data_IF_930739368595
#
_entry.id   IF_930739368595
#
_cell.length_a   1.000
_cell.length_b   1.000
_cell.length_c   1.000
_cell.angle_alpha   90.00
_cell.angle_beta   90.00
_cell.angle_gamma   90.00
#
_symmetry.space_group_name_H-M   'P 1'
#
loop_
_entity.id
_entity.type
_entity.pdbx_description
1 polymer ?
#
# COMPACT_ATOMS: atom_id res chain seq x y z
N UNK A 1 8.79 -0.26 20.05
CA UNK A 1 9.01 0.90 18.75
C UNK A 1 8.76 0.28 17.32
N UNK A 2 7.59 0.55 16.75
CA UNK A 2 7.35 0.08 15.86
C UNK A 2 6.05 1.25 14.88
N UNK A 3 6.66 1.53 14.04
CA UNK A 3 6.24 2.45 12.86
C UNK A 3 4.83 2.35 11.94
N UNK A 4 3.98 3.20 12.12
CA UNK A 4 2.95 2.76 10.53
C UNK A 4 3.68 2.87 9.58
N UNK A 5 3.25 1.96 8.63
CA UNK A 5 3.38 2.58 7.29
C UNK A 5 2.37 3.21 6.47
N UNK A 6 3.30 4.09 5.98
CA UNK A 6 2.69 5.36 4.85
C UNK A 6 2.61 4.86 3.50
N UNK A 7 1.72 5.25 2.88
CA UNK A 7 2.25 5.21 1.12
C UNK A 7 2.14 6.49 0.41
N UNK A 8 3.49 6.78 0.25
CA UNK A 8 3.56 8.13 -0.71
C UNK A 8 3.48 8.21 -2.19
N UNK A 9 3.53 9.42 -2.69
CA UNK A 9 3.71 9.55 -4.38
C UNK A 9 4.34 10.96 -4.07
N UNK A 10 5.59 10.69 -5.60
CA UNK A 10 6.55 11.40 -5.65
C UNK A 10 6.29 12.06 -7.43
N UNK A 11 6.31 13.16 -7.58
CA UNK A 11 6.26 13.57 -8.95
C UNK A 11 7.18 14.12 -9.79
N UNK A 12 8.13 13.79 -8.65
CA UNK A 12 9.57 14.43 -9.19
C UNK A 12 10.12 16.12 -8.57
N UNK A 13 8.95 16.61 -7.78
CA UNK A 13 9.36 17.86 -7.12
C UNK A 13 8.37 17.38 -5.75
N UNK A 14 7.19 17.33 -5.69
CA UNK A 14 6.69 17.21 -4.72
C UNK A 14 6.27 15.68 -4.01
N UNK A 15 6.42 15.83 -2.78
CA UNK A 15 6.23 14.30 -1.50
C UNK A 15 4.61 14.71 -1.69
N UNK A 16 3.71 13.84 -2.31
CA UNK A 16 2.29 13.82 -1.40
C UNK A 16 2.13 12.78 -0.27
N UNK A 17 1.72 12.65 0.34
CA UNK A 17 1.11 11.98 1.07
C UNK A 17 -0.63 11.34 0.83
N UNK A 18 -0.21 9.84 0.27
CA UNK A 18 -1.73 9.21 0.24
C UNK A 18 -1.71 8.97 1.29
N UNK A 19 -3.98 9.41 1.43
CA UNK A 19 -4.34 8.67 2.64
C UNK A 19 -4.96 7.33 2.33
N UNK A 20 -4.62 6.53 2.83
CA UNK A 20 -5.16 5.02 3.08
C UNK A 20 -5.81 4.09 4.25
N UNK A 21 -6.87 4.78 4.44
CA UNK A 21 -7.77 4.35 5.61
C UNK A 21 -7.63 2.92 5.69
N UNK A 22 -7.61 2.24 4.22
CA UNK A 22 -7.31 0.73 4.40
C UNK A 22 -5.94 -0.03 4.85
N UNK A 23 -4.67 0.70 4.47
CA UNK A 23 -3.45 0.62 5.50
C UNK A 23 -3.16 0.22 6.70
N UNK A 24 -4.14 1.38 7.50
CA UNK A 24 -4.04 1.80 8.69
C UNK A 24 -4.54 0.10 9.70
N UNK A 25 -5.63 -0.54 9.00
CA UNK A 25 -6.02 -1.78 9.48
C UNK A 25 -4.76 -2.84 9.23
N UNK A 26 -3.72 -2.37 9.04
CA UNK A 26 -3.00 -3.85 8.88
C UNK A 26 -2.35 -4.45 10.62
N UNK A 27 -3.06 -5.14 11.23
CA UNK A 27 -2.73 -5.50 12.07
C UNK A 27 -1.28 -6.42 11.74
N UNK A 28 -0.42 -6.05 13.17
CA UNK A 28 0.83 -6.75 13.14
C UNK A 28 2.17 -6.55 12.51
N UNK A 29 3.29 -7.06 12.50
CA UNK A 29 4.92 -6.63 12.22
C UNK A 29 4.73 -6.92 10.68
N UNK A 30 4.69 -5.52 9.47
CA UNK A 30 5.41 -5.85 8.02
C UNK A 30 6.61 -5.96 8.00
N UNK A 31 6.50 -6.93 7.40
CA UNK A 31 8.47 -7.28 7.41
C UNK A 31 8.80 -7.04 5.57
N UNK A 32 7.87 -6.96 4.76
CA UNK A 32 8.26 -6.69 3.63
C UNK A 32 6.49 -6.44 2.82
N UNK A 33 7.09 -5.29 1.97
CA UNK A 33 5.87 -4.70 0.49
C UNK A 33 6.68 -4.89 -0.61
N UNK A 34 6.17 -5.37 -1.61
CA UNK A 34 6.16 -5.15 -2.84
C UNK A 34 4.71 -5.25 -3.79
N UNK A 35 5.32 -4.45 -5.10
CA UNK A 35 4.26 -3.82 -5.99
C UNK A 35 4.55 -4.85 -7.03
N UNK A 36 3.82 -5.55 -7.14
CA UNK A 36 3.76 -6.84 -8.73
C UNK A 36 2.28 -6.58 -9.63
N UNK A 37 2.96 -6.58 -11.13
CA UNK A 37 2.57 -6.24 -11.90
C UNK A 37 1.29 -7.92 -12.35
N UNK A 38 0.07 -7.63 -11.80
CA UNK A 38 -1.21 -8.89 -12.03
C UNK A 38 -1.89 -8.40 -13.33
N UNK A 39 -2.47 -9.19 -13.81
CA UNK A 39 -3.14 -9.43 -14.75
C UNK A 39 -4.60 -8.45 -14.70
N UNK A 40 -5.16 -8.15 -13.52
CA UNK A 40 -5.23 -6.72 -13.73
C UNK A 40 -5.04 -5.15 -13.14
N UNK A 41 -3.69 -5.33 -13.02
CA UNK A 41 -3.03 -3.88 -12.79
C UNK A 41 -2.13 -4.03 -12.15
N UNK A 42 -1.55 -2.91 -10.79
CA UNK A 42 -0.26 -2.92 -10.16
C UNK A 42 -0.88 -3.80 -9.03
N UNK A 43 -0.99 -4.59 -8.83
CA UNK A 43 -0.96 -4.95 -6.56
C UNK A 43 -0.36 -4.81 -5.75
N UNK A 44 -0.34 -4.58 -4.31
CA UNK A 44 1.16 -4.14 -3.77
C UNK A 44 0.81 -5.50 -2.44
N UNK A 45 1.75 -6.16 -2.44
CA UNK A 45 1.83 -7.44 -1.89
C UNK A 45 2.43 -7.37 -0.79
N UNK A 46 1.40 -7.29 1.02
CA UNK A 46 1.78 -7.00 2.16
C UNK A 46 2.72 -8.28 2.70
N UNK A 47 3.87 -8.36 3.30
CA UNK A 47 4.41 -9.81 4.07
C UNK A 47 4.62 -9.64 5.50
N UNK A 48 3.54 -10.07 6.52
CA UNK A 48 3.31 -9.62 7.72
C UNK A 48 4.58 -10.93 8.55
N UNK A 49 5.13 -10.21 9.78
CA UNK A 49 5.56 -11.59 10.21
C UNK A 49 5.14 -12.76 10.49
N UNK A 50 4.74 -14.03 10.71
CA UNK A 50 4.39 -15.36 11.04
C UNK A 50 2.06 -15.53 10.47
N UNK A 51 2.13 -14.05 10.04
CA UNK A 51 0.92 -14.40 9.46
C UNK A 51 0.79 -13.97 8.03
N UNK A 52 -0.39 -14.40 7.04
CA UNK A 52 -1.14 -14.56 5.66
C UNK A 52 0.02 -13.62 5.10
N UNK A 53 -0.18 -13.48 3.94
CA UNK A 53 0.31 -12.27 2.82
C UNK A 53 -1.41 -11.15 2.55
N UNK A 54 -1.10 -10.23 2.48
CA UNK A 54 -2.10 -9.52 2.48
C UNK A 54 -1.86 -8.83 0.68
N UNK A 55 -2.77 -8.51 0.01
CA UNK A 55 -3.07 -8.61 -1.35
C UNK A 55 -3.94 -6.73 -1.03
N UNK A 56 -3.20 -6.02 -1.93
CA UNK A 56 -4.24 -4.61 -2.32
C UNK A 56 -3.89 -3.98 -3.57
N UNK A 57 -5.08 -4.09 -4.26
CA UNK A 57 -4.78 -3.45 -5.24
C UNK A 57 -5.07 -1.51 -5.03
N UNK A 58 -4.29 -0.96 -6.33
CA UNK A 58 -4.53 0.33 -6.47
C UNK A 58 -5.57 0.88 -7.44
N UNK A 59 -6.92 0.92 -6.16
CA UNK A 59 -7.63 2.00 -7.22
C UNK A 59 -7.40 3.07 -7.62
N UNK A 60 -7.78 3.27 -9.13
CA UNK A 60 -7.21 4.71 -9.38
C UNK A 60 -8.44 5.38 -9.63
N UNK A 61 -8.41 6.51 -8.37
CA UNK A 61 -9.65 6.82 -8.34
C UNK A 61 -9.65 8.53 -9.01
N UNK A 62 -9.95 7.99 -10.41
CA UNK A 62 -9.88 9.17 -11.75
C UNK A 62 -11.80 9.02 -11.55
N UNK A 63 -12.07 10.10 -11.70
CA UNK A 63 -13.53 10.37 -11.96
C UNK A 63 -14.39 9.83 -10.78
N UNK A 64 -14.98 11.27 -9.70
CA UNK A 64 -16.32 11.47 -9.72
C UNK A 64 -16.26 12.95 -10.39
N UNK A 65 -17.15 13.02 -11.26
CA UNK A 65 -17.67 14.70 -11.34
C UNK A 65 -18.08 15.18 -10.52
#
# INVERSE_FOLDING_TARGET
DAQPVVLLSFDGKHIKYIHQPNLLNIKGQVRDLKWVNGKNGKELIVARNNDALLFFQLLNSTTLK
#
